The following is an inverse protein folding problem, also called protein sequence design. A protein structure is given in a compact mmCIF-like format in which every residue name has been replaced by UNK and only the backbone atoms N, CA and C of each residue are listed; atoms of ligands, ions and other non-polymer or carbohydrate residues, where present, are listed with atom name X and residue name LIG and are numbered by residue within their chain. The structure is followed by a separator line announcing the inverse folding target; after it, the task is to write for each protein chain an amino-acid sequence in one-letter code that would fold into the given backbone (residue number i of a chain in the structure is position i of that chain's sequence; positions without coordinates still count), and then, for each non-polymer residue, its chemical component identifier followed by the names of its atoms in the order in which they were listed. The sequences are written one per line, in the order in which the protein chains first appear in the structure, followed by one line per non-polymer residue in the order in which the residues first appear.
data_IF_106390147323
#
_entry.id   IF_106390147323
#
_cell.length_a   1.000
_cell.length_b   1.000
_cell.length_c   1.000
_cell.angle_alpha   90.00
_cell.angle_beta   90.00
_cell.angle_gamma   90.00
#
_symmetry.space_group_name_H-M   'P 1'
#
loop_
_entity.id
_entity.type
_entity.pdbx_description
1 polymer ?
#
# COMPACT_ATOMS: atom_id res chain seq x y z
N UNK A 1 60.59 32.08 -11.30
CA UNK A 1 58.93 32.71 -11.01
C UNK A 1 57.97 31.52 -11.42
N UNK A 2 57.63 31.12 -10.16
CA UNK A 2 56.89 30.07 -9.99
C UNK A 2 55.54 30.47 -9.78
N UNK A 3 54.56 30.38 -11.79
CA UNK A 3 53.35 30.34 -11.41
C UNK A 3 52.30 30.50 -10.64
N UNK A 4 51.97 30.77 -9.33
CA UNK A 4 50.48 30.56 -8.41
C UNK A 4 49.55 30.26 -9.54
N UNK A 5 49.36 28.78 -9.52
CA UNK A 5 47.82 28.69 -10.52
C UNK A 5 47.01 28.70 -9.06
N UNK A 6 46.13 29.32 -9.56
CA UNK A 6 44.08 30.16 -8.94
C UNK A 6 43.69 29.04 -9.04
N UNK A 7 43.11 27.96 -7.82
CA UNK A 7 41.81 27.34 -8.15
C UNK A 7 40.48 28.08 -8.15
N UNK A 8 39.75 27.50 -9.43
CA UNK A 8 38.61 28.30 -9.11
C UNK A 8 37.65 27.41 -8.15
N UNK A 9 36.97 28.03 -7.39
CA UNK A 9 35.83 27.54 -6.26
C UNK A 9 34.79 27.54 -7.44
N UNK A 10 34.47 26.22 -7.86
CA UNK A 10 32.81 25.63 -8.54
C UNK A 10 31.67 26.15 -7.44
N UNK A 11 30.65 26.80 -7.80
CA UNK A 11 29.36 26.62 -6.95
C UNK A 11 29.52 25.48 -5.80
N UNK A 12 28.92 25.15 -4.92
CA UNK A 12 28.19 24.40 -3.93
C UNK A 12 27.13 24.03 -3.62
N UNK A 13 26.75 23.12 -4.16
CA UNK A 13 24.93 22.60 -3.80
C UNK A 13 24.99 21.80 -2.92
N UNK A 14 23.61 21.89 -2.19
CA UNK A 14 23.17 21.71 -1.15
C UNK A 14 23.33 20.06 -1.08
N UNK A 15 23.52 19.26 -0.05
CA UNK A 15 24.25 17.89 0.04
C UNK A 15 22.73 17.22 0.27
N UNK A 16 22.34 16.68 -0.55
CA UNK A 16 21.10 15.07 0.01
C UNK A 16 20.84 14.57 1.17
N UNK A 17 20.14 14.26 1.61
CA UNK A 17 19.92 13.23 2.82
C UNK A 17 20.86 12.10 2.22
N UNK A 18 21.34 11.55 3.51
CA UNK A 18 21.95 9.92 3.14
C UNK A 18 20.46 8.90 4.24
N UNK A 19 20.91 7.75 3.46
CA UNK A 19 19.71 6.67 4.19
C UNK A 19 20.50 5.74 5.29
N UNK A 20 21.34 6.74 6.35
CA UNK A 20 21.53 6.64 7.50
C UNK A 20 21.24 7.55 8.58
N UNK A 21 21.18 8.24 8.05
CA UNK A 21 20.09 9.76 8.54
C UNK A 21 19.21 9.17 9.50
N UNK A 22 19.47 9.91 10.50
CA UNK A 22 18.45 9.40 11.79
C UNK A 22 17.19 9.97 11.74
N UNK A 23 16.89 10.99 10.79
CA UNK A 23 15.81 11.79 10.67
C UNK A 23 14.96 10.77 9.99
N UNK A 24 15.51 9.62 8.92
CA UNK A 24 14.98 8.55 7.97
C UNK A 24 14.65 7.47 8.98
N UNK A 25 13.26 7.18 8.73
CA UNK A 25 12.77 5.69 9.50
C UNK A 25 12.78 4.54 8.90
N UNK A 26 13.06 3.70 9.59
CA UNK A 26 13.60 2.28 9.04
C UNK A 26 12.78 1.86 7.90
N UNK A 27 11.33 2.07 8.04
CA UNK A 27 10.73 1.92 6.69
C UNK A 27 11.16 2.49 5.75
N UNK A 28 11.37 3.80 5.52
CA UNK A 28 11.80 4.13 4.43
C UNK A 28 13.38 4.37 4.14
N UNK A 29 13.89 3.20 4.87
CA UNK A 29 15.63 2.98 4.57
C UNK A 29 15.27 1.67 3.94
N UNK A 30 14.76 0.87 4.02
CA UNK A 30 14.14 -0.28 2.71
C UNK A 30 13.56 -0.26 1.74
N UNK A 31 14.60 -0.55 0.56
CA UNK A 31 13.97 -0.62 -0.98
C UNK A 31 12.54 -1.22 -1.36
N UNK A 32 11.68 -0.56 -1.30
CA UNK A 32 10.71 -1.37 -1.34
C UNK A 32 11.09 -2.70 -2.30
N UNK A 33 10.72 -4.09 -1.55
CA UNK A 33 10.50 -5.65 -2.01
C UNK A 33 9.91 -5.54 -3.49
N UNK A 34 10.44 -5.02 -4.64
CA UNK A 34 9.62 -5.19 -5.32
C UNK A 34 8.67 -7.23 -5.44
N UNK A 35 7.69 -6.82 -5.21
CA UNK A 35 6.86 -8.22 -5.16
C UNK A 35 6.54 -8.23 -6.27
N UNK A 36 7.58 -9.58 -6.34
CA UNK A 36 7.52 -10.28 -8.23
C UNK A 36 6.11 -10.51 -8.92
N UNK A 37 5.71 -10.61 -9.75
CA UNK A 37 4.46 -10.52 -10.14
C UNK A 37 4.32 -12.28 -9.49
N UNK A 38 2.87 -11.79 -8.86
CA UNK A 38 1.78 -13.47 -8.12
C UNK A 38 0.69 -13.55 -9.37
N UNK A 39 0.79 -14.44 -9.42
CA UNK A 39 -0.11 -14.67 -10.46
C UNK A 39 -1.25 -14.95 -9.53
N UNK A 40 -2.51 -13.92 -10.30
CA UNK A 40 -3.97 -13.72 -9.03
C UNK A 40 -4.17 -15.19 -8.66
N UNK A 41 -4.03 -16.46 -9.69
CA UNK A 41 -5.15 -17.60 -9.16
C UNK A 41 -4.07 -17.89 -7.77
N UNK A 42 -3.01 -17.41 -7.06
CA UNK A 42 -2.25 -18.32 -5.78
C UNK A 42 -2.62 -17.67 -4.75
N UNK A 43 -3.82 -16.50 -4.74
CA UNK A 43 -4.05 -16.05 -3.43
C UNK A 43 -5.67 -16.58 -3.15
N UNK A 44 -6.53 -17.21 -3.74
CA UNK A 44 -7.54 -18.31 -3.44
C UNK A 44 -7.74 -18.71 -1.86
N UNK A 45 -6.70 -19.55 -1.55
CA UNK A 45 -6.85 -20.50 -0.25
C UNK A 45 -5.82 -20.14 1.31
N UNK A 46 -6.37 -18.78 1.68
CA UNK A 46 -5.83 -18.14 3.28
C UNK A 46 -7.03 -17.96 3.74
N UNK A 47 -8.23 -18.13 3.23
CA UNK A 47 -9.55 -17.46 4.14
C UNK A 47 -9.22 -19.24 5.21
N UNK A 48 -8.65 -19.00 6.48
CA UNK A 48 -8.70 -19.79 7.49
C UNK A 48 -10.33 -20.45 7.53
N UNK A 49 -10.46 -21.74 7.33
CA UNK A 49 -11.89 -22.15 7.33
C UNK A 49 -12.37 -22.27 8.52
N UNK A 50 -12.87 -21.31 9.08
CA UNK A 50 -13.10 -21.04 11.00
C UNK A 50 -13.20 -19.05 11.21
N UNK A 51 -13.86 -18.27 10.04
CA UNK A 51 -14.56 -17.66 10.70
C UNK A 51 -15.03 -17.44 11.67
N UNK A 52 -15.20 -16.90 12.60
CA UNK A 52 -16.26 -16.56 13.88
C UNK A 52 -17.29 -16.63 13.64
N UNK A 53 -18.54 -17.05 14.08
CA UNK A 53 -19.96 -17.27 13.69
C UNK A 53 -20.30 -15.31 13.68
N UNK A 54 -19.94 -14.60 14.46
CA UNK A 54 -19.81 -12.90 14.71
C UNK A 54 -19.78 -12.56 13.00
N UNK A 55 -18.49 -13.16 11.90
CA UNK A 55 -18.46 -12.30 11.11
C UNK A 55 -19.03 -13.06 9.86
N UNK A 56 -19.20 -14.25 10.05
CA UNK A 56 -20.39 -14.95 8.86
C UNK A 56 -22.00 -13.92 8.89
N UNK A 57 -22.43 -13.46 10.47
CA UNK A 57 -23.44 -13.23 10.38
C UNK A 57 -23.44 -11.46 10.55
N UNK A 58 -22.17 -10.44 10.54
CA UNK A 58 -22.07 -9.57 9.76
C UNK A 58 -22.36 -9.39 8.58
N UNK A 59 -21.44 -10.66 8.04
CA UNK A 59 -21.48 -10.24 6.27
C UNK A 59 -23.12 -10.91 5.97
N UNK A 60 -23.67 -11.44 6.77
CA UNK A 60 -24.85 -11.51 5.98
C UNK A 60 -26.30 -10.54 6.20
N UNK A 61 -25.46 -10.13 7.67
CA UNK A 61 -26.26 -8.79 8.00
C UNK A 61 -26.35 -7.83 6.58
N UNK A 62 -25.30 -7.31 6.04
CA UNK A 62 -24.58 -6.51 5.26
C UNK A 62 -25.58 -7.07 4.08
N UNK A 63 -25.05 -8.22 3.67
CA UNK A 63 -26.10 -8.45 2.18
C UNK A 63 -27.24 -8.44 2.24
N UNK A 64 -28.03 -8.42 2.98
CA UNK A 64 -29.58 -8.02 3.47
C UNK A 64 -30.32 -6.67 3.86
N UNK A 65 -28.76 -5.76 3.90
CA UNK A 65 -29.56 -4.46 3.82
C UNK A 65 -29.08 -3.81 2.17
N UNK A 66 -28.07 -4.35 1.98
CA UNK A 66 -28.67 -4.26 0.30
C UNK A 66 -29.05 -4.54 -0.95
N UNK A 67 -29.34 -5.67 -0.37
CA UNK A 67 -30.49 -6.16 -1.23
C UNK A 67 -31.55 -5.52 -1.16
N UNK A 68 -32.02 -4.96 0.34
CA UNK A 68 -33.38 -4.11 0.89
C UNK A 68 -33.25 -3.19 -0.16
N UNK A 69 -32.17 -1.93 0.17
CA UNK A 69 -31.91 -0.72 -0.60
C UNK A 69 -31.65 -0.92 -1.83
N UNK A 70 -31.48 -2.21 -3.14
CA UNK A 70 -31.70 -2.53 -4.39
C UNK A 70 -33.00 -2.97 -4.97
N UNK A 71 -34.29 -3.08 -4.35
CA UNK A 71 -35.46 -3.51 -4.48
C UNK A 71 -36.32 -2.35 -4.42
N UNK A 72 -36.70 -1.81 -5.79
CA UNK A 72 -38.24 -1.67 -5.80
C UNK A 72 -38.85 -1.89 -7.13
N UNK A 73 -38.74 -3.19 -7.31
CA UNK A 73 -39.52 -3.74 -8.68
C UNK A 73 -39.96 -5.12 -8.87
N UNK A 74 -40.01 -5.53 -7.59
CA UNK A 74 -40.27 -7.43 -7.84
C UNK A 74 -41.48 -7.51 -6.81
N UNK A 75 -41.77 -6.38 -6.34
CA UNK A 75 -42.83 -6.45 -5.19
C UNK A 75 -44.13 -6.11 -6.27
N UNK A 76 -44.37 -6.84 -6.62
CA UNK A 76 -46.29 -6.69 -7.21
C UNK A 76 -46.09 -7.57 -8.97
N UNK A 77 -46.14 -8.50 -9.22
CA UNK A 77 -46.89 -9.45 -9.87
C UNK A 77 -47.80 -10.30 -9.24
N UNK A 78 -49.19 -10.30 -9.52
CA UNK A 78 -50.02 -11.20 -8.90
C UNK A 78 -49.97 -12.36 -9.16
#
# INVERSE_FOLDING_TARGET
MEKQKKTRKCATMKQMLSLRDQRLKEKDRLKPKKKGKKDPSTLKEKFPNTLPAYFSSVIHSWVHLTTSSLIPTLSTFP
#
